data_IF_182405935972
#
_entry.id   IF_182405935972
#
_cell.length_a   1.000
_cell.length_b   1.000
_cell.length_c   1.000
_cell.angle_alpha   90.00
_cell.angle_beta   90.00
_cell.angle_gamma   90.00
#
_symmetry.space_group_name_H-M   'P 1'
#
loop_
_entity.id
_entity.type
_entity.pdbx_description
1 polymer ?
#
# COMPACT_ATOMS: atom_id res chain seq x y z
N UNK A 1 4.70 6.90 19.37
CA UNK A 1 4.40 7.29 18.10
C UNK A 1 2.90 7.15 18.04
N UNK A 2 2.06 8.37 18.52
CA UNK A 2 0.65 8.59 18.63
C UNK A 2 0.09 7.66 16.78
N UNK A 3 -0.66 6.57 17.07
CA UNK A 3 -1.02 5.44 16.01
C UNK A 3 -1.89 6.60 15.41
N UNK A 4 -1.50 7.22 13.99
CA UNK A 4 -2.24 8.07 13.30
C UNK A 4 -2.88 6.89 12.61
N UNK A 5 -4.43 6.75 13.17
CA UNK A 5 -5.33 6.07 11.80
C UNK A 5 -5.28 6.92 10.55
N UNK A 6 -5.17 6.50 9.56
CA UNK A 6 -5.22 6.85 8.24
C UNK A 6 -6.20 5.87 7.24
N UNK A 7 -6.55 5.06 8.08
CA UNK A 7 -7.73 4.22 7.51
C UNK A 7 -8.53 4.18 6.65
N UNK A 8 -9.06 5.66 6.87
CA UNK A 8 -10.38 6.25 6.43
C UNK A 8 -9.85 7.50 5.32
N UNK A 9 -8.46 7.69 5.11
CA UNK A 9 -7.99 8.55 4.43
C UNK A 9 -6.97 8.01 3.27
N UNK A 10 -7.37 8.68 1.95
CA UNK A 10 -7.21 8.39 0.59
C UNK A 10 -5.94 10.11 -0.46
N UNK A 11 -5.03 9.56 -0.68
CA UNK A 11 -4.50 11.00 -1.78
C UNK A 11 -4.53 10.81 -3.15
N UNK A 12 -5.16 11.68 -3.38
CA UNK A 12 -5.29 11.75 -5.41
C UNK A 12 -4.07 12.73 -5.81
N UNK A 13 -3.53 12.40 -6.97
CA UNK A 13 -2.25 12.94 -7.69
C UNK A 13 -2.81 13.46 -8.85
N UNK A 14 -2.00 14.09 -9.68
CA UNK A 14 -2.21 14.47 -10.98
C UNK A 14 -3.73 15.43 -11.41
N UNK A 15 -4.60 15.91 -10.56
CA UNK A 15 -5.49 16.57 -10.53
C UNK A 15 -4.72 18.66 -10.87
N UNK A 16 -5.46 18.85 -11.24
CA UNK A 16 -4.86 20.54 -11.19
C UNK A 16 -5.77 21.12 -10.37
N UNK A 17 -5.22 22.42 -9.93
CA UNK A 17 -5.59 23.59 -9.40
C UNK A 17 -6.59 24.25 -10.17
N UNK A 18 -7.74 24.64 -10.26
CA UNK A 18 -8.98 25.67 -10.82
C UNK A 18 -9.50 26.33 -9.89
N UNK A 19 -9.72 27.53 -10.35
CA UNK A 19 -10.26 28.70 -9.17
C UNK A 19 -11.69 29.02 -9.60
N UNK A 20 -12.90 28.98 -8.39
CA UNK A 20 -12.41 29.01 -6.94
C UNK A 20 -12.32 27.11 -6.89
N UNK A 21 -11.40 27.19 -6.05
CA UNK A 21 -10.66 25.89 -5.63
C UNK A 21 -11.54 25.14 -4.26
N UNK A 22 -12.51 23.82 -4.63
CA UNK A 22 -13.05 23.69 -3.52
C UNK A 22 -12.31 21.96 -3.32
N UNK A 23 -11.63 21.51 -2.89
CA UNK A 23 -11.44 19.92 -2.53
C UNK A 23 -12.24 19.15 -2.47
N UNK A 24 -13.49 19.47 -2.24
CA UNK A 24 -14.45 18.66 -1.89
C UNK A 24 -15.40 18.35 -3.33
N UNK A 25 -15.63 19.13 -4.27
CA UNK A 25 -15.54 18.84 -5.30
C UNK A 25 -14.93 18.43 -6.00
N UNK A 26 -13.53 18.66 -5.55
CA UNK A 26 -12.76 17.43 -6.51
C UNK A 26 -13.11 16.07 -6.23
N UNK A 27 -12.63 15.61 -5.04
CA UNK A 27 -13.01 14.42 -4.87
C UNK A 27 -14.21 13.85 -5.04
N UNK A 28 -15.94 14.58 -4.89
CA UNK A 28 -16.84 14.12 -5.34
C UNK A 28 -16.84 14.01 -7.25
N UNK A 29 -16.18 14.35 -8.14
CA UNK A 29 -16.07 14.71 -9.11
C UNK A 29 -15.28 13.34 -9.35
N UNK A 30 -13.84 13.01 -8.74
CA UNK A 30 -12.91 11.51 -9.26
C UNK A 30 -14.44 10.90 -9.02
N UNK A 31 -14.74 10.72 -7.64
CA UNK A 31 -15.83 9.89 -7.32
C UNK A 31 -16.54 9.42 -8.27
N UNK A 32 -17.32 9.97 -9.38
CA UNK A 32 -18.59 10.33 -9.73
C UNK A 32 -17.78 9.66 -10.90
N UNK A 33 -16.84 9.82 -11.64
CA UNK A 33 -15.94 9.43 -12.79
C UNK A 33 -15.33 8.03 -12.71
N UNK A 34 -15.72 7.68 -11.48
CA UNK A 34 -15.02 6.34 -11.18
C UNK A 34 -16.74 5.59 -10.58
N UNK A 35 -18.19 6.21 -10.91
CA UNK A 35 -19.40 5.03 -10.63
C UNK A 35 -19.41 4.58 -9.25
N UNK A 36 -19.06 5.76 -8.27
CA UNK A 36 -18.57 5.81 -6.78
C UNK A 36 -19.01 7.52 -6.06
N UNK A 37 -20.39 7.33 -6.83
CA UNK A 37 -21.11 9.03 -6.49
C UNK A 37 -20.92 8.83 -4.60
N UNK A 38 -20.40 9.82 -4.12
CA UNK A 38 -20.21 10.26 -2.97
C UNK A 38 -21.08 11.50 -2.39
N UNK A 39 -21.39 11.70 -1.49
CA UNK A 39 -22.39 13.05 -0.53
C UNK A 39 -21.61 13.94 0.00
N UNK A 40 -21.21 15.22 -0.25
CA UNK A 40 -20.82 16.00 1.04
C UNK A 40 -20.44 15.47 1.95
N UNK A 41 -21.87 14.93 2.59
CA UNK A 41 -21.60 14.32 4.41
C UNK A 41 -20.85 13.07 4.39
N UNK A 42 -20.07 12.46 3.20
CA UNK A 42 -19.64 11.20 3.63
C UNK A 42 -17.70 11.47 3.59
N UNK A 43 -17.79 12.93 3.16
CA UNK A 43 -16.69 13.21 3.07
C UNK A 43 -16.07 13.94 4.01
N UNK A 44 -15.24 13.93 5.28
CA UNK A 44 -15.08 14.11 6.47
C UNK A 44 -13.47 15.09 6.08
N UNK A 45 -13.60 16.55 6.13
CA UNK A 45 -13.39 17.77 6.55
C UNK A 45 -11.34 17.98 6.27
N UNK A 46 -10.57 16.20 6.12
CA UNK A 46 -9.20 16.38 6.12
C UNK A 46 -8.78 16.91 4.55
N UNK A 47 -9.24 17.71 3.81
CA UNK A 47 -9.13 17.93 2.39
C UNK A 47 -8.68 19.15 1.98
N UNK A 48 -7.53 18.63 2.29
CA UNK A 48 -5.70 20.00 1.86
C UNK A 48 -5.37 19.24 0.89
N UNK A 49 -4.33 20.02 0.11
CA UNK A 49 -3.22 19.65 -1.04
C UNK A 49 -2.59 19.98 -0.36
N UNK A 50 -1.68 18.74 -0.02
CA UNK A 50 -0.11 18.70 -0.03
C UNK A 50 1.03 19.75 -1.02
N UNK A 51 1.08 20.51 0.28
CA UNK A 51 2.27 21.93 -0.71
C UNK A 51 3.66 21.09 -1.69
N UNK A 52 3.75 21.54 -2.86
CA UNK A 52 4.72 21.45 -3.22
C UNK A 52 5.33 22.84 -3.20
N UNK A 53 6.78 23.30 -2.69
CA UNK A 53 6.99 25.02 -3.46
C UNK A 53 7.27 25.19 -4.78
N UNK A 54 6.74 24.32 -5.92
CA UNK A 54 6.50 24.24 -7.11
C UNK A 54 5.48 23.82 -7.84
N UNK A 55 4.52 24.08 -8.58
CA UNK A 55 3.04 23.36 -8.87
C UNK A 55 1.97 23.67 -8.44
N UNK A 56 1.25 24.34 -9.15
CA UNK A 56 -0.37 24.75 -9.47
C UNK A 56 -0.82 23.34 -9.05
N UNK A 57 -0.65 22.19 -8.83
CA UNK A 57 -0.92 20.58 -8.47
C UNK A 57 -0.87 19.92 -7.19
N UNK A 58 -0.22 20.67 -6.20
CA UNK A 58 -0.48 19.39 -5.13
C UNK A 58 -1.18 18.37 -5.07
N UNK A 59 -1.05 16.84 -4.05
CA UNK A 59 -2.25 16.25 -4.09
C UNK A 59 -3.17 16.75 -3.31
N UNK A 60 -4.37 15.69 -3.04
CA UNK A 60 -5.39 16.34 -2.40
C UNK A 60 -5.39 14.62 -1.37
N UNK A 61 -5.76 15.32 -0.15
CA UNK A 61 -5.76 14.08 0.61
C UNK A 61 -7.34 13.79 1.20
N UNK A 62 -7.94 13.26 1.52
CA UNK A 62 -9.24 13.01 1.40
C UNK A 62 -9.34 12.38 2.80
N UNK A 63 -10.52 12.46 3.37
CA UNK A 63 -10.93 11.07 4.71
C UNK A 63 -12.53 11.00 4.29
N UNK A 64 -12.25 9.77 3.99
CA UNK A 64 -14.08 9.32 4.09
C UNK A 64 -14.84 8.83 5.36
N UNK A 65 -15.83 8.95 5.38
CA UNK A 65 -16.57 8.42 6.54
C UNK A 65 -16.46 7.04 7.19
N UNK A 66 -15.74 6.37 6.30
CA UNK A 66 -15.85 4.47 6.60
C UNK A 66 -14.71 3.91 5.51
N UNK A 67 -13.95 3.26 5.86
CA UNK A 67 -13.27 2.33 5.09
C UNK A 67 -13.35 1.64 4.12
N UNK A 68 -14.66 1.43 4.13
CA UNK A 68 -16.01 0.92 3.06
C UNK A 68 -15.45 1.34 1.87
N UNK A 69 -16.33 2.52 2.08
CA UNK A 69 -16.22 3.62 1.05
C UNK A 69 -15.21 3.80 0.54
N UNK A 70 -13.75 4.25 1.01
CA UNK A 70 -12.53 4.25 0.54
C UNK A 70 -12.55 3.29 0.01
N UNK A 71 -12.23 1.85 0.28
CA UNK A 71 -11.89 0.68 -0.18
C UNK A 71 -12.46 0.42 -1.68
N UNK A 72 -13.89 0.62 -1.56
CA UNK A 72 -14.84 0.91 -2.79
C UNK A 72 -14.23 1.88 -4.19
N UNK A 73 -14.00 3.18 -3.52
CA UNK A 73 -13.27 3.87 -4.76
C UNK A 73 -12.28 3.65 -4.91
N UNK A 74 -10.90 2.88 -4.22
CA UNK A 74 -9.80 2.44 -4.47
C UNK A 74 -9.77 0.64 -5.43
N UNK A 75 -10.77 0.43 -5.50
CA UNK A 75 -11.16 -0.84 -6.31
C UNK A 75 -11.46 -0.51 -7.11
N UNK A 76 -12.56 0.72 -7.71
CA UNK A 76 -13.50 0.90 -8.91
C UNK A 76 -11.66 2.04 -9.90
N UNK A 77 -10.78 2.79 -8.59
CA UNK A 77 -9.71 3.34 -9.49
C UNK A 77 -9.14 1.91 -10.10
N UNK A 78 -8.57 1.14 -9.72
CA UNK A 78 -7.94 -0.19 -9.90
C UNK A 78 -8.08 -0.33 -11.21
N UNK A 79 -9.47 -0.82 -11.07
CA UNK A 79 -10.30 -1.51 -12.24
C UNK A 79 -9.88 -0.37 -13.96
N UNK A 80 -10.17 1.06 -13.52
CA UNK A 80 -10.15 2.02 -14.56
C UNK A 80 -9.02 2.74 -14.63
N UNK A 81 -7.81 2.44 -14.27
CA UNK A 81 -7.10 3.00 -14.16
C UNK A 81 -5.86 2.24 -15.19
N UNK A 82 -6.17 1.13 -15.46
CA UNK A 82 -5.33 0.01 -15.82
C UNK A 82 -5.62 0.72 -17.88
N UNK A 83 -6.59 1.23 -17.98
CA UNK A 83 -7.05 1.78 -19.37
C UNK A 83 -6.63 3.17 -19.31
N UNK A 84 -6.18 4.16 -18.42
CA UNK A 84 -5.29 5.40 -18.69
C UNK A 84 -5.98 6.45 -17.99
N UNK A 85 -6.96 6.20 -16.60
CA UNK A 85 -7.45 7.43 -15.86
C UNK A 85 -6.82 8.49 -16.12
N UNK A 86 -7.26 9.76 -16.16
CA UNK A 86 -7.09 10.73 -16.37
C UNK A 86 -7.79 12.08 -15.87
N UNK A 87 -6.79 13.26 -15.69
CA UNK A 87 -7.40 14.51 -15.23
C UNK A 87 -8.96 14.44 -16.31
N UNK A 88 -8.65 14.66 -17.41
CA UNK A 88 -9.71 14.75 -17.97
C UNK A 88 -10.68 14.06 -18.46
N UNK A 89 -11.00 12.65 -17.34
CA UNK A 89 -11.96 11.82 -16.99
C UNK A 89 -12.92 12.38 -16.04
N UNK A 90 -12.05 13.64 -15.54
CA UNK A 90 -13.03 14.35 -13.90
C UNK A 90 -13.44 15.37 -14.24
N UNK A 91 -13.01 16.00 -15.60
CA UNK A 91 -13.99 16.98 -15.67
C UNK A 91 -12.78 17.55 -17.41
N UNK A 92 -13.61 17.85 -18.35
CA UNK A 92 -13.17 17.47 -19.74
C UNK A 92 -12.40 18.87 -19.86
N UNK A 93 -12.74 19.73 -19.20
CA UNK A 93 -11.87 21.10 -19.35
C UNK A 93 -10.65 20.52 -18.74
N UNK A 94 -10.09 19.91 -18.06
CA UNK A 94 -8.82 19.75 -17.63
C UNK A 94 -7.92 18.83 -18.36
N UNK A 95 -6.70 19.16 -18.49
CA UNK A 95 -5.71 18.16 -19.48
C UNK A 95 -5.43 16.61 -19.03
N UNK A 96 -4.96 16.07 -20.22
CA UNK A 96 -4.85 14.44 -19.83
C UNK A 96 -3.87 14.06 -19.15
N UNK A 97 -3.61 14.55 -18.01
CA UNK A 97 -2.45 14.59 -17.13
C UNK A 97 -3.24 13.12 -16.54
N UNK A 98 -2.07 12.13 -16.17
CA UNK A 98 -2.38 11.06 -15.53
C UNK A 98 -2.44 11.29 -13.79
N UNK A 99 -4.14 10.48 -13.17
CA UNK A 99 -4.33 10.60 -12.11
C UNK A 99 -3.57 9.11 -11.68
N UNK A 100 -3.44 9.58 -10.04
CA UNK A 100 -3.16 8.94 -9.38
C UNK A 100 -4.19 8.43 -7.76
N UNK A 101 -4.68 7.18 -7.50
CA UNK A 101 -5.34 7.46 -6.15
C UNK A 101 -4.96 5.86 -5.17
N UNK A 102 -4.30 7.13 -4.01
CA UNK A 102 -3.46 5.64 -2.84
C UNK A 102 -4.57 5.77 -2.18
N UNK A 103 -4.23 4.98 -1.11
CA UNK A 103 -4.34 5.03 0.15
C UNK A 103 -3.25 6.15 0.67
N UNK A 104 -3.85 6.61 2.14
CA UNK A 104 -2.88 7.54 2.40
C UNK A 104 -1.77 6.92 3.77
N UNK A 105 -0.69 6.61 3.58
CA UNK A 105 0.19 6.26 4.09
C UNK A 105 1.58 7.02 4.58
N UNK A 106 1.78 6.68 6.17
CA UNK A 106 2.39 7.76 7.04
C UNK A 106 3.81 7.68 6.07
N UNK A 107 4.86 8.27 6.27
CA UNK A 107 6.61 8.65 5.92
C UNK A 107 7.60 7.36 6.09
N UNK A 108 7.07 6.65 7.37
CA UNK A 108 7.71 5.79 8.17
C UNK A 108 6.93 4.45 7.11
N UNK A 109 6.26 4.27 7.12
CA UNK A 109 5.22 3.68 5.98
C UNK A 109 5.63 2.98 5.20
N UNK A 110 5.62 4.62 4.23
CA UNK A 110 6.52 4.51 2.54
C UNK A 110 7.98 4.22 2.47
N UNK A 111 8.58 4.56 3.78
CA UNK A 111 10.12 3.88 3.50
C UNK A 111 10.01 2.73 3.26
N UNK A 112 9.81 2.19 5.04
CA UNK A 112 9.13 1.07 4.81
C UNK A 112 8.77 0.05 3.46
N UNK A 113 8.24 0.23 2.62
CA UNK A 113 7.61 -0.15 1.30
C UNK A 113 8.36 0.29 0.56
N UNK A 114 9.22 0.87 0.13
CA UNK A 114 10.59 1.37 -0.73
C UNK A 114 11.54 0.37 -0.68
N UNK A 115 12.23 0.48 0.62
CA UNK A 115 13.12 -0.66 1.35
C UNK A 115 12.65 -2.17 0.87
N UNK A 116 11.17 -2.55 1.47
CA UNK A 116 10.83 -3.64 1.37
C UNK A 116 10.59 -4.31 -0.58
N UNK A 117 10.56 -3.04 -0.98
CA UNK A 117 10.38 -3.65 -2.89
C UNK A 117 11.94 -3.51 -2.95
N UNK A 118 12.98 -2.92 -2.70
CA UNK A 118 14.38 -2.74 -3.08
C UNK A 118 14.64 -4.50 -2.53
N UNK A 119 14.45 -4.95 -1.51
CA UNK A 119 14.84 -6.08 -1.15
C UNK A 119 14.12 -7.61 -1.49
N UNK A 120 12.62 -7.22 -2.12
CA UNK A 120 12.12 -8.30 -2.93
C UNK A 120 12.70 -8.31 -4.38
N UNK A 121 13.09 -7.41 -4.94
CA UNK A 121 14.25 -7.36 -6.00
C UNK A 121 15.70 -7.78 -6.03
N UNK A 122 15.97 -8.04 -4.82
CA UNK A 122 17.21 -8.36 -4.10
C UNK A 122 17.23 -9.93 -3.90
N UNK A 123 16.20 -10.44 -3.52
CA UNK A 123 15.75 -11.94 -3.00
C UNK A 123 14.87 -12.80 -3.98
N UNK A 124 14.40 -12.01 -5.18
CA UNK A 124 13.41 -12.52 -5.68
C UNK A 124 12.35 -13.09 -4.90
N UNK A 125 11.73 -12.38 -4.25
CA UNK A 125 10.68 -12.77 -3.65
C UNK A 125 9.42 -11.58 -4.68
N UNK A 126 8.14 -12.65 -5.55
CA UNK A 126 7.42 -12.25 -6.40
C UNK A 126 6.18 -11.24 -5.88
N UNK A 127 6.04 -11.46 -5.01
CA UNK A 127 5.26 -10.34 -4.25
C UNK A 127 4.87 -9.40 -3.16
N UNK A 128 5.21 -8.06 -3.41
CA UNK A 128 5.28 -7.21 -2.03
C UNK A 128 4.23 -5.82 -2.69
N UNK A 129 2.78 -6.20 -1.40
CA UNK A 129 2.28 -4.51 -1.52
C UNK A 129 2.07 -4.35 -0.34
N UNK A 130 1.63 -3.09 -0.40
CA UNK A 130 1.28 -2.10 1.35
C UNK A 130 -0.33 -2.48 1.10
N UNK A 131 -0.82 -2.35 2.33
CA UNK A 131 -2.25 -2.43 2.79
C UNK A 131 -2.61 -1.99 4.01
N UNK A 132 -3.53 -0.75 4.30
CA UNK A 132 -3.38 -0.33 5.40
C UNK A 132 -2.39 0.24 6.41
N UNK A 133 -1.06 0.64 5.51
CA UNK A 133 0.20 1.06 5.80
C UNK A 133 0.98 -0.12 6.11
N UNK A 134 0.17 -1.20 6.04
CA UNK A 134 1.34 -2.49 6.58
C UNK A 134 2.13 -3.02 5.21
N UNK A 135 2.54 -3.78 5.46
CA UNK A 135 3.73 -4.11 4.22
C UNK A 135 3.69 -5.53 4.20
N UNK A 136 3.50 -6.26 3.47
CA UNK A 136 3.43 -7.64 3.34
C UNK A 136 4.07 -8.16 1.84
N UNK A 137 4.61 -9.64 2.24
CA UNK A 137 5.30 -9.96 1.24
C UNK A 137 5.15 -11.38 1.09
N UNK A 138 5.11 -11.89 -0.31
CA UNK A 138 4.86 -13.68 -0.82
C UNK A 138 5.62 -13.97 -1.44
N UNK A 139 6.80 -14.90 -1.30
CA UNK A 139 8.03 -14.88 -1.50
C UNK A 139 7.92 -15.54 -3.32
N UNK A 140 6.55 -16.88 -3.34
CA UNK A 140 6.38 -17.39 -4.59
C UNK A 140 5.06 -17.48 -4.51
N UNK A 141 4.05 -18.04 -5.04
CA UNK A 141 2.62 -17.94 -5.39
C UNK A 141 2.30 -19.55 -4.60
N UNK A 142 1.41 -19.25 -3.70
CA UNK A 142 1.54 -20.71 -2.38
C UNK A 142 2.43 -20.43 -1.29
N UNK A 143 3.20 -19.49 -1.33
CA UNK A 143 3.71 -19.46 0.18
C UNK A 143 3.07 -18.09 1.12
N UNK A 144 3.36 -18.84 2.68
CA UNK A 144 2.68 -17.86 3.51
C UNK A 144 2.36 -16.44 3.37
N UNK A 145 1.80 -15.94 4.01
CA UNK A 145 1.61 -14.25 3.51
C UNK A 145 2.39 -13.75 4.66
N UNK A 146 3.50 -13.28 4.61
CA UNK A 146 4.11 -12.68 5.71
C UNK A 146 3.73 -10.86 6.15
N UNK A 147 3.79 -10.40 6.99
CA UNK A 147 3.51 -8.59 7.44
C UNK A 147 4.52 -8.02 8.49
N UNK A 148 4.84 -6.85 7.81
CA UNK A 148 5.62 -6.11 8.80
C UNK A 148 5.36 -4.88 8.94
N UNK A 149 5.82 -4.78 10.00
CA UNK A 149 4.91 -2.93 10.89
C UNK A 149 6.46 -2.17 11.08
N UNK A 150 8.13 -2.68 10.83
CA UNK A 150 8.45 -2.12 11.27
C UNK A 150 9.89 -2.75 10.20
N UNK A 151 11.30 -2.02 9.80
CA UNK A 151 12.02 -2.42 9.09
C UNK A 151 13.23 -3.52 9.76
N UNK A 152 13.26 -3.65 11.19
CA UNK A 152 13.54 -4.89 11.57
C UNK A 152 13.62 -5.90 11.93
N UNK A 153 11.96 -6.41 11.52
CA UNK A 153 10.99 -6.95 11.74
C UNK A 153 11.17 -7.91 10.56
N UNK A 154 11.17 -6.76 9.30
CA UNK A 154 11.52 -7.47 7.70
C UNK A 154 12.71 -7.71 7.71
N UNK A 155 14.12 -6.84 8.07
CA UNK A 155 15.46 -7.85 7.57
C UNK A 155 15.66 -9.24 8.34
N UNK A 156 15.25 -9.22 9.74
CA UNK A 156 15.57 -10.19 10.54
C UNK A 156 14.97 -11.82 10.27
N UNK A 157 13.80 -11.87 9.25
CA UNK A 157 13.18 -12.58 8.95
C UNK A 157 13.86 -12.65 7.42
N UNK A 158 13.79 -11.81 6.52
CA UNK A 158 14.48 -11.72 5.24
C UNK A 158 15.57 -13.00 5.26
N UNK A 159 16.43 -12.65 6.11
CA UNK A 159 17.92 -13.14 6.28
C UNK A 159 17.56 -14.96 6.71
N UNK A 160 16.40 -15.33 7.16
CA UNK A 160 15.97 -16.84 7.42
C UNK A 160 15.30 -17.29 6.02
N UNK A 161 14.60 -16.11 5.87
CA UNK A 161 14.02 -17.00 4.44
C UNK A 161 14.75 -17.06 3.00
N UNK A 162 15.88 -16.04 3.03
CA UNK A 162 17.05 -16.24 1.73
C UNK A 162 18.08 -17.58 1.52
N UNK A 163 18.58 -17.33 3.51
CA UNK A 163 19.76 -18.28 3.71
C UNK A 163 18.92 -18.87 4.33
N UNK A 164 18.87 -20.24 4.03
CA UNK A 164 17.94 -21.49 4.48
C UNK A 164 19.28 -22.31 5.29
N UNK A 165 20.25 -22.11 4.91
CA UNK A 165 21.99 -22.80 5.33
C UNK A 165 22.22 -22.74 7.14
N UNK A 166 21.47 -22.01 7.73
CA UNK A 166 21.57 -21.83 9.05
C UNK A 166 20.74 -22.14 10.19
N UNK A 167 20.45 -23.39 10.00
CA UNK A 167 20.14 -23.89 11.45
C UNK A 167 20.83 -25.36 11.77
N UNK A 168 21.21 -24.80 13.41
CA UNK A 168 21.80 -26.12 13.59
C UNK A 168 21.48 -27.59 13.29
N UNK A 169 21.49 -28.34 12.80
CA UNK A 169 21.32 -29.86 12.60
C UNK A 169 21.43 -30.40 13.69
N UNK A 170 20.16 -30.68 14.71
CA UNK A 170 19.69 -31.53 15.91
C UNK A 170 20.63 -32.72 16.02
N UNK A 171 22.07 -32.61 15.98
CA UNK A 171 22.83 -33.84 16.68
C UNK A 171 21.52 -35.06 17.09
N UNK A 172 21.07 -35.93 16.27
CA UNK A 172 20.49 -36.90 16.98
C UNK A 172 21.85 -38.24 16.74
N UNK A 173 22.14 -37.92 18.18
CA UNK A 173 23.16 -39.48 18.50
C UNK A 173 21.85 -40.60 18.61
N UNK A 174 21.87 -41.27 17.47
CA UNK A 174 21.48 -42.28 17.74
C UNK A 174 22.72 -43.63 18.97
N UNK A 175 22.89 -44.04 19.59
CA UNK A 175 23.49 -44.72 20.31
C UNK A 175 23.54 -46.38 19.11
N UNK A 176 24.42 -47.07 18.93
CA UNK A 176 24.52 -48.61 18.51
C UNK A 176 23.65 -49.02 19.75
N UNK A 177 23.06 -50.12 18.96
CA UNK A 177 22.42 -51.65 19.24
C UNK A 177 23.34 -52.39 19.30
N UNK A 178 23.82 -52.96 20.23
CA UNK A 178 24.44 -54.40 20.39
C UNK A 178 23.55 -55.50 20.75
N UNK A 179 23.60 -56.00 20.07
CA UNK A 179 22.90 -57.23 20.15
C UNK A 179 23.71 -58.43 20.74
N UNK A 180 23.80 -59.11 21.83
CA UNK A 180 24.33 -59.92 22.29
C UNK A 180 23.61 -61.11 22.66
N UNK A 181 23.27 -62.20 22.17
CA UNK A 181 22.86 -63.68 22.63
C UNK A 181 23.63 -64.85 22.53
N UNK A 182 23.82 -66.05 23.05
CA UNK A 182 23.79 -66.48 24.41
C UNK A 182 24.86 -67.71 24.49
N UNK A 183 25.14 -67.84 25.70
CA UNK A 183 25.61 -69.41 26.75
C UNK A 183 25.07 -69.29 28.16
#
# INVERSE_FOLDING_TARGET
>A
MVNEHRDNELIIFGIPIFKPEDPVSTVLRVATSLDVPLTSSEVISALFRIGRRIFSSGPVVAKLITIARRNELLAKFRRRSGSGFAASNVDCSLPSTRVYLYERSTASERRLFAEARQLAKRHNIKHVWMRRGVTYFRVSDGSPLRRYLSQDSMLAEINTIVNPIQLPHASSQAGPSVCSEPV
#
